data_IF_382137172722
#
_entry.id   IF_382137172722
#
_cell.length_a   1.000
_cell.length_b   1.000
_cell.length_c   1.000
_cell.angle_alpha   90.00
_cell.angle_beta   90.00
_cell.angle_gamma   90.00
#
_symmetry.space_group_name_H-M   'P 1'
#
loop_
_entity.id
_entity.type
_entity.pdbx_description
1 polymer ?
#
# COMPACT_ATOMS: atom_id res chain seq x y z
N UNK A 1 10.37 3.50 -2.73
CA UNK A 1 9.26 3.02 -2.39
C UNK A 1 8.54 4.39 -2.44
N UNK A 2 7.39 4.37 -2.78
CA UNK A 2 6.52 6.20 -2.97
C UNK A 2 5.22 5.58 -2.33
N UNK A 3 4.63 6.42 -1.58
CA UNK A 3 3.31 6.50 -1.02
C UNK A 3 2.78 7.76 -0.47
N UNK A 4 1.50 7.82 -0.55
CA UNK A 4 0.60 8.78 -0.71
C UNK A 4 -0.40 8.31 0.01
N UNK A 5 -1.12 9.54 0.37
CA UNK A 5 -2.53 9.54 1.15
C UNK A 5 -3.64 9.93 -0.01
N UNK A 6 -4.82 9.32 0.28
CA UNK A 6 -6.07 9.69 -0.60
C UNK A 6 -6.89 9.90 -0.04
N UNK A 7 -7.68 10.40 -0.50
CA UNK A 7 -9.36 10.12 0.54
C UNK A 7 -10.34 9.88 -0.66
N UNK A 8 -11.09 9.14 -0.42
CA UNK A 8 -12.13 8.58 -1.62
C UNK A 8 -13.14 7.91 -0.72
N UNK A 9 -14.62 9.05 -1.41
CA UNK A 9 -15.64 8.48 -0.59
C UNK A 9 -15.66 8.54 1.29
N UNK A 10 -15.08 9.43 1.29
CA UNK A 10 -15.51 9.50 3.09
C UNK A 10 -13.98 8.52 3.78
N UNK A 11 -13.46 8.13 2.97
CA UNK A 11 -12.39 7.56 3.53
C UNK A 11 -10.90 7.37 3.19
N UNK A 12 -9.99 7.69 3.75
CA UNK A 12 -8.56 7.59 3.97
C UNK A 12 -7.96 6.54 3.29
N UNK A 13 -7.17 6.29 2.83
CA UNK A 13 -6.20 5.28 2.05
C UNK A 13 -4.71 5.53 1.41
N UNK A 14 -3.99 4.96 2.29
CA UNK A 14 -2.78 5.54 2.27
C UNK A 14 -2.60 4.08 0.86
N UNK A 15 -1.32 4.89 -0.31
CA UNK A 15 -1.28 3.94 -1.66
C UNK A 15 0.24 3.60 -1.67
N UNK A 16 0.57 2.65 -1.51
CA UNK A 16 2.01 2.44 -1.56
C UNK A 16 1.90 1.79 -3.08
N UNK A 17 3.36 2.88 -3.18
CA UNK A 17 3.93 2.12 -4.92
C UNK A 17 4.93 0.90 -4.35
N UNK A 18 4.45 0.05 -5.36
CA UNK A 18 5.07 -0.99 -4.89
C UNK A 18 6.48 -1.19 -6.34
N UNK A 19 7.02 -1.73 -6.56
CA UNK A 19 7.98 -2.19 -7.71
C UNK A 19 8.52 -3.90 -6.82
N UNK A 20 8.86 -4.80 -7.49
CA UNK A 20 8.90 -6.20 -7.75
C UNK A 20 7.94 -7.41 -7.56
N UNK A 21 8.63 -8.30 -8.13
CA UNK A 21 7.62 -9.28 -8.62
C UNK A 21 7.26 -9.81 -7.30
N UNK A 22 5.19 -10.01 -7.56
CA UNK A 22 4.30 -10.72 -7.17
C UNK A 22 4.66 -11.74 -6.45
N UNK A 23 3.86 -12.09 -5.39
CA UNK A 23 3.70 -11.83 -3.97
C UNK A 23 4.81 -11.15 -2.74
N UNK A 24 6.24 -10.90 -3.30
CA UNK A 24 7.11 -10.36 -2.80
C UNK A 24 6.85 -9.31 -2.34
N UNK A 25 6.39 -8.46 -3.90
CA UNK A 25 6.76 -6.72 -2.91
C UNK A 25 5.51 -6.41 -2.57
N UNK A 26 4.51 -7.23 -2.28
CA UNK A 26 3.09 -6.88 -1.85
C UNK A 26 3.44 -7.18 0.06
N UNK A 27 4.18 -8.22 0.21
CA UNK A 27 4.82 -8.34 1.84
C UNK A 27 5.68 -7.54 2.10
N UNK A 28 6.70 -7.01 1.30
CA UNK A 28 7.45 -5.47 1.56
C UNK A 28 6.73 -4.41 2.15
N UNK A 29 6.03 -4.13 0.95
CA UNK A 29 4.84 -3.22 1.23
C UNK A 29 4.55 -2.89 2.40
N UNK A 30 3.13 -4.13 2.70
CA UNK A 30 2.94 -3.84 4.10
C UNK A 30 3.43 -4.04 5.26
N UNK A 31 4.94 -4.87 5.36
CA UNK A 31 6.11 -4.49 6.23
C UNK A 31 6.53 -3.22 6.60
N UNK A 32 6.70 -2.33 5.11
CA UNK A 32 6.65 -0.95 5.31
C UNK A 32 5.68 0.01 5.96
N UNK A 33 4.49 -0.36 6.06
CA UNK A 33 3.26 0.63 6.19
C UNK A 33 3.00 0.32 7.84
N UNK A 34 3.73 -1.32 8.43
CA UNK A 34 3.05 -1.76 9.48
C UNK A 34 4.08 -1.14 10.51
N UNK A 35 5.64 -0.96 9.78
CA UNK A 35 6.58 -0.58 10.63
C UNK A 35 6.86 0.50 10.90
N UNK A 36 6.78 1.40 9.48
CA UNK A 36 7.45 2.54 9.58
C UNK A 36 6.70 3.57 9.16
N UNK A 37 5.50 3.43 8.32
CA UNK A 37 4.66 5.25 7.84
C UNK A 37 4.11 4.64 9.19
N UNK A 38 2.84 4.03 9.64
CA UNK A 38 1.64 3.80 10.46
C UNK A 38 2.17 4.64 11.73
N UNK A 39 3.52 4.00 12.10
CA UNK A 39 3.88 4.36 13.87
C UNK A 39 4.49 6.05 13.00
N UNK A 40 5.34 6.09 12.41
CA UNK A 40 5.63 7.53 12.16
C UNK A 40 4.50 8.92 11.84
N UNK A 41 3.55 8.23 11.50
CA UNK A 41 2.40 9.10 10.59
C UNK A 41 1.18 9.26 11.91
N UNK A 42 1.58 8.11 12.70
CA UNK A 42 0.35 8.24 13.86
C UNK A 42 -1.45 7.52 13.02
N UNK A 43 -1.14 6.80 12.19
CA UNK A 43 -2.04 6.04 11.58
C UNK A 43 -2.29 5.01 11.70
N UNK A 44 -3.19 4.09 11.68
CA UNK A 44 -3.65 2.67 11.99
C UNK A 44 -4.80 2.09 10.60
N UNK A 45 -4.65 0.94 10.26
CA UNK A 45 -5.69 0.57 9.55
C UNK A 45 -7.38 0.76 10.37
N UNK A 46 -7.87 1.36 9.44
CA UNK A 46 -9.41 1.80 9.62
C UNK A 46 -10.59 0.37 9.75
N UNK A 47 -9.95 -0.73 9.69
CA UNK A 47 -10.87 -1.90 9.50
C UNK A 47 -11.77 -1.86 7.89
N UNK A 48 -11.49 -0.93 7.48
CA UNK A 48 -12.40 -1.53 5.72
C UNK A 48 -11.36 -1.81 4.96
N UNK A 49 -11.88 -2.55 3.96
CA UNK A 49 -11.36 -3.57 3.21
C UNK A 49 -9.92 -2.62 2.31
N UNK A 50 -9.13 -2.98 2.41
CA UNK A 50 -7.87 -3.18 1.32
C UNK A 50 -7.81 -3.47 -0.16
N UNK A 51 -7.36 -2.68 -0.84
CA UNK A 51 -7.71 -3.21 -2.41
C UNK A 51 -6.09 -3.22 -2.81
N UNK A 52 -5.45 -3.76 -4.10
CA UNK A 52 -4.51 -4.28 -4.81
C UNK A 52 -4.83 -3.66 -6.25
N UNK A 53 -3.98 -3.05 -6.58
CA UNK A 53 -4.37 -2.41 -7.87
C UNK A 53 -3.14 -2.89 -8.89
N UNK A 54 -3.40 -3.70 -10.01
CA UNK A 54 -2.36 -4.10 -10.82
C UNK A 54 -2.36 -3.56 -12.32
N UNK A 55 -1.03 -2.89 -12.51
CA UNK A 55 -0.61 -2.31 -13.85
C UNK A 55 -0.52 -3.71 -14.81
N UNK A 56 -0.43 -3.64 -15.89
CA UNK A 56 -0.15 -4.25 -16.98
C UNK A 56 1.36 -4.68 -16.63
N UNK A 57 1.66 -6.02 -17.22
CA UNK A 57 3.09 -6.28 -16.91
C UNK A 57 3.39 -7.59 -16.84
N UNK A 58 4.51 -8.28 -16.47
CA UNK A 58 4.87 -9.39 -15.83
C UNK A 58 5.06 -9.54 -14.56
N UNK A 59 4.41 -9.98 -13.87
CA UNK A 59 3.76 -9.62 -12.14
C UNK A 59 5.03 -11.05 -12.04
N UNK A 60 5.99 -11.59 -12.80
CA UNK A 60 7.22 -11.97 -11.91
C UNK A 60 8.69 -10.94 -12.71
N UNK A 61 8.09 -10.35 -13.09
CA UNK A 61 9.37 -9.44 -13.44
C UNK A 61 9.41 -8.76 -12.04
N UNK A 62 10.96 -8.21 -11.85
CA UNK A 62 11.21 -7.58 -10.60
C UNK A 62 11.16 -5.97 -10.59
N UNK A 63 10.72 -5.70 -11.90
CA UNK A 63 10.29 -4.21 -12.44
C UNK A 63 9.09 -4.12 -12.19
N UNK A 64 8.45 -5.06 -12.46
CA UNK A 64 6.60 -4.82 -12.41
C UNK A 64 6.28 -3.41 -11.01
N UNK A 65 5.52 -2.86 -11.39
CA UNK A 65 4.41 -1.94 -11.14
C UNK A 65 3.44 -2.10 -10.59
N UNK A 66 2.90 -2.00 -9.20
CA UNK A 66 1.60 -2.34 -8.59
C UNK A 66 1.19 -0.97 -7.56
N UNK A 67 0.00 -1.14 -6.89
CA UNK A 67 -0.10 0.07 -5.98
C UNK A 67 -1.17 -1.16 -5.02
N UNK A 68 -0.61 -0.80 -3.86
CA UNK A 68 -1.34 -1.68 -2.22
C UNK A 68 -1.97 0.37 -1.33
N UNK A 69 -3.21 -0.23 -1.67
CA UNK A 69 -4.30 0.61 -0.94
C UNK A 69 -4.81 0.22 0.25
N UNK A 70 -4.43 1.03 1.35
CA UNK A 70 -4.58 0.33 2.89
C UNK A 70 -5.66 1.35 3.51
N UNK A 71 -6.63 1.01 3.68
CA UNK A 71 -7.65 2.26 4.40
C UNK A 71 -6.80 2.41 5.66
N UNK A 72 -7.18 3.94 6.17
CA UNK A 72 -6.63 4.10 7.51
C UNK A 72 -6.86 5.33 8.26
N UNK A 73 -6.83 5.39 8.87
CA UNK A 73 -7.19 6.45 10.37
C UNK A 73 -6.21 6.77 11.19
N UNK A 74 -6.69 7.89 11.75
CA UNK A 74 -5.87 8.18 12.73
C UNK A 74 -5.81 7.25 14.03
N UNK A 75 -4.60 7.23 14.17
CA UNK A 75 -4.55 6.35 15.81
C UNK A 75 -4.62 7.06 17.10
#
# INVERSE_FOLDING_TARGET
MGLDVLEVDEAEYAVVELTGCVPDCIHTGWKYAMEVFFPEHGYVHSGKSDFEYYYEGDLHSKDYKMELWIPITKA
#
